data_IF_729796918712
#
_entry.id   IF_729796918712
#
_cell.length_a   1.000
_cell.length_b   1.000
_cell.length_c   1.000
_cell.angle_alpha   90.00
_cell.angle_beta   90.00
_cell.angle_gamma   90.00
#
_symmetry.space_group_name_H-M   'P 1'
#
loop_
_entity.id
_entity.type
_entity.pdbx_description
1 polymer ?
#
# COMPACT_ATOMS: atom_id res chain seq x y z
N UNK A 1 9.65 2.10 0.51
CA UNK A 1 10.43 0.46 0.19
C UNK A 1 11.67 0.50 1.19
N UNK A 2 11.57 -0.73 1.70
CA UNK A 2 12.57 -1.63 2.71
C UNK A 2 13.45 -2.94 1.54
N UNK A 3 14.65 -3.50 2.26
CA UNK A 3 15.49 -4.27 2.03
C UNK A 3 14.88 -5.73 1.63
N UNK A 4 14.45 -6.53 0.43
CA UNK A 4 13.70 -7.65 0.41
C UNK A 4 11.97 -6.95 0.09
N UNK A 5 11.95 -6.18 -0.33
CA UNK A 5 10.86 -5.34 -1.47
C UNK A 5 10.48 -5.98 -1.92
N UNK A 6 8.86 -6.58 -2.79
CA UNK A 6 8.40 -7.11 -3.89
C UNK A 6 8.47 -5.97 -4.89
N UNK A 7 9.18 -6.58 -6.12
CA UNK A 7 9.36 -5.92 -7.03
C UNK A 7 8.17 -5.70 -8.11
N UNK A 8 7.42 -6.76 -8.05
CA UNK A 8 6.12 -6.96 -8.94
C UNK A 8 5.15 -6.14 -8.28
N UNK A 9 4.75 -6.06 -6.94
CA UNK A 9 3.89 -5.10 -6.36
C UNK A 9 4.53 -3.82 -6.37
N UNK A 10 6.10 -3.27 -6.27
CA UNK A 10 6.40 -1.62 -6.32
C UNK A 10 6.53 -1.75 -7.98
N UNK A 11 6.10 -2.46 -8.61
CA UNK A 11 6.25 -1.86 -10.29
C UNK A 11 4.59 -1.51 -10.70
N UNK A 12 3.82 -2.76 -10.18
CA UNK A 12 2.72 -2.30 -9.96
C UNK A 12 1.77 -0.71 -10.00
N UNK A 13 2.35 -0.94 -8.25
CA UNK A 13 1.82 0.32 -8.09
C UNK A 13 2.64 1.69 -8.31
N UNK A 14 3.91 1.88 -8.73
CA UNK A 14 4.65 2.58 -9.61
C UNK A 14 3.57 2.97 -11.17
N UNK A 15 3.35 1.38 -12.04
CA UNK A 15 2.75 1.60 -13.45
C UNK A 15 1.21 2.05 -13.66
N UNK A 16 0.53 1.80 -12.23
CA UNK A 16 -1.16 2.32 -12.02
C UNK A 16 -1.49 3.59 -11.61
N UNK A 17 -0.36 4.28 -10.72
CA UNK A 17 -0.13 5.23 -10.68
C UNK A 17 0.13 6.35 -11.09
N UNK A 18 1.14 6.47 -11.79
CA UNK A 18 1.67 7.05 -12.65
C UNK A 18 1.22 7.88 -13.58
N UNK A 19 -0.44 7.05 -14.26
CA UNK A 19 -0.88 8.20 -15.51
C UNK A 19 -1.99 8.72 -14.40
N UNK A 20 -2.49 8.60 -13.15
CA UNK A 20 -3.02 9.72 -12.24
C UNK A 20 -2.04 11.01 -12.06
N UNK A 21 -0.89 10.70 -12.01
CA UNK A 21 -0.21 12.00 -11.44
C UNK A 21 0.15 12.74 -12.86
N UNK A 22 -0.07 12.15 -13.85
CA UNK A 22 0.39 13.23 -15.41
C UNK A 22 -0.90 14.43 -15.75
N UNK A 23 -2.44 13.50 -15.60
CA UNK A 23 -3.39 14.54 -15.38
C UNK A 23 -4.06 15.19 -14.50
N UNK A 24 -3.29 16.11 -13.80
CA UNK A 24 -3.90 16.92 -12.96
C UNK A 24 -4.40 18.06 -13.72
N UNK A 25 -5.69 18.48 -13.53
CA UNK A 25 -6.16 19.77 -14.12
C UNK A 25 -5.49 21.04 -13.66
N UNK A 26 -5.56 21.35 -15.20
CA UNK A 26 -4.62 22.87 -14.50
C UNK A 26 -5.05 23.73 -13.03
N UNK A 27 -4.22 24.12 -12.13
CA UNK A 27 -4.71 24.13 -10.86
C UNK A 27 -4.86 23.05 -9.79
N UNK A 28 -4.99 21.98 -10.09
CA UNK A 28 -4.82 20.99 -8.99
C UNK A 28 -3.42 19.92 -8.88
N UNK A 29 -2.04 20.17 -8.10
CA UNK A 29 -1.49 19.63 -8.36
C UNK A 29 -1.35 17.93 -8.35
N UNK A 30 -0.89 17.73 -9.02
CA UNK A 30 -0.78 16.36 -9.83
C UNK A 30 -0.09 15.26 -8.35
N UNK A 31 -1.01 14.24 -7.46
CA UNK A 31 -0.24 13.94 -6.80
C UNK A 31 0.47 12.83 -7.52
N UNK A 32 1.72 13.02 -7.19
CA UNK A 32 2.96 12.17 -7.82
C UNK A 32 3.36 10.28 -7.14
N UNK A 33 3.17 9.27 -7.78
CA UNK A 33 3.32 7.81 -7.09
C UNK A 33 5.04 8.37 -6.74
N UNK A 34 5.39 8.57 -5.45
CA UNK A 34 6.86 8.83 -5.30
C UNK A 34 7.37 7.33 -4.41
N UNK A 35 8.70 6.99 -4.36
CA UNK A 35 9.38 5.82 -3.61
C UNK A 35 10.10 6.31 -2.61
N UNK A 36 9.62 6.29 -1.39
CA UNK A 36 10.29 6.33 -0.21
C UNK A 36 11.02 5.33 0.55
N UNK A 37 11.71 5.46 1.38
CA UNK A 37 12.25 5.06 2.40
C UNK A 37 13.12 5.15 3.75
N UNK A 38 13.50 4.82 4.51
CA UNK A 38 14.51 5.41 5.68
C UNK A 38 15.48 6.17 5.38
N UNK A 39 16.25 5.30 4.14
CA UNK A 39 17.56 6.11 3.68
C UNK A 39 17.67 6.37 2.36
N UNK A 40 18.18 6.78 1.36
CA UNK A 40 18.10 7.01 -0.37
C UNK A 40 19.47 6.43 -0.48
N UNK A 41 19.96 4.92 0.34
CA UNK A 41 20.81 4.22 -0.03
C UNK A 41 19.86 2.95 -1.11
N UNK A 42 20.67 2.27 -2.09
CA UNK A 42 19.91 1.55 -3.00
C UNK A 42 19.39 0.03 -2.33
N UNK A 43 18.27 -0.08 -2.07
CA UNK A 43 17.52 -1.32 -1.92
C UNK A 43 17.08 -2.26 -2.88
N UNK A 44 18.12 -3.71 -2.34
CA UNK A 44 18.03 -4.83 -2.85
C UNK A 44 16.67 -5.72 -2.83
N UNK A 45 15.99 -5.75 -3.83
CA UNK A 45 14.37 -6.22 -3.83
C UNK A 45 14.41 -7.79 -3.89
N UNK A 46 13.31 -8.37 -3.30
CA UNK A 46 13.57 -9.79 -3.18
C UNK A 46 13.89 -11.02 -4.50
N UNK A 47 13.43 -10.44 -5.80
CA UNK A 47 13.84 -11.36 -6.98
C UNK A 47 15.20 -10.42 -7.51
N UNK A 48 16.13 -9.81 -6.44
CA UNK A 48 17.63 -9.74 -6.96
C UNK A 48 17.40 -8.56 -7.52
N UNK A 49 16.18 -7.41 -8.17
CA UNK A 49 16.16 -6.09 -8.45
C UNK A 49 17.20 -5.07 -7.75
N UNK A 50 17.68 -3.70 -8.43
CA UNK A 50 18.16 -3.10 -6.83
C UNK A 50 17.56 -1.68 -7.51
N UNK A 51 16.80 -1.25 -6.78
CA UNK A 51 15.99 -0.01 -6.71
C UNK A 51 16.15 1.26 -5.38
N UNK A 52 17.01 2.54 -6.25
CA UNK A 52 16.72 3.89 -5.71
C UNK A 52 15.58 4.30 -5.09
N UNK A 53 15.16 4.82 -3.48
CA UNK A 53 14.10 5.43 -3.54
C UNK A 53 14.21 7.10 -4.00
N UNK A 54 13.36 7.33 -4.30
CA UNK A 54 13.43 8.53 -5.23
C UNK A 54 13.34 9.99 -3.31
N UNK A 55 13.04 9.33 -2.50
CA UNK A 55 12.76 10.06 -1.21
C UNK A 55 12.97 9.30 0.26
N UNK A 56 13.54 9.93 1.33
CA UNK A 56 13.64 9.45 2.58
C UNK A 56 12.17 10.28 3.76
N UNK A 57 11.85 9.52 4.32
CA UNK A 57 10.64 9.82 4.94
C UNK A 57 10.72 11.33 5.69
N UNK A 58 11.66 11.59 5.73
CA UNK A 58 11.74 13.24 6.31
C UNK A 58 11.79 14.40 5.10
N UNK A 59 12.07 13.56 4.43
CA UNK A 59 11.35 14.83 2.89
C UNK A 59 10.62 14.33 1.75
N UNK A 60 9.67 13.58 2.63
CA UNK A 60 8.07 13.36 2.22
C UNK A 60 7.43 14.78 1.91
N UNK A 61 6.35 14.61 1.06
CA UNK A 61 5.37 15.76 0.97
C UNK A 61 4.33 15.37 1.67
N UNK A 62 3.14 16.16 2.16
CA UNK A 62 1.80 15.80 2.35
C UNK A 62 1.62 14.82 1.56
N UNK A 63 0.86 13.97 2.62
CA UNK A 63 0.42 12.51 1.60
C UNK A 63 -1.05 12.13 1.38
N UNK A 64 -1.31 12.17 0.18
CA UNK A 64 -2.67 11.68 0.13
C UNK A 64 -2.87 10.10 0.46
N UNK A 65 -2.32 9.22 0.11
CA UNK A 65 -2.75 8.08 0.65
C UNK A 65 -0.70 7.12 1.03
N UNK A 66 -0.68 6.27 1.39
CA UNK A 66 0.50 5.38 1.48
C UNK A 66 0.33 3.75 0.93
N UNK A 67 1.26 3.36 0.05
CA UNK A 67 1.16 1.74 -0.73
C UNK A 67 2.02 1.13 0.43
N UNK A 68 1.96 0.20 1.13
CA UNK A 68 2.93 -0.68 1.55
C UNK A 68 2.87 -2.32 0.62
N UNK A 69 3.97 -2.53 -0.27
CA UNK A 69 4.12 -3.61 -1.23
C UNK A 69 4.77 -4.85 -0.17
N UNK A 70 4.57 -5.51 -0.06
CA UNK A 70 4.80 -7.32 0.28
C UNK A 70 6.77 -7.08 0.43
N UNK A 71 6.74 -8.47 0.37
CA UNK A 71 8.34 -9.39 0.46
C UNK A 71 8.71 -9.42 1.76
N UNK A 72 10.52 -10.29 1.88
CA UNK A 72 10.81 -11.04 2.48
C UNK A 72 10.75 -10.29 3.57
N UNK A 73 11.35 -8.74 3.07
CA UNK A 73 11.94 -7.97 4.63
C UNK A 73 10.92 -7.48 5.35
N UNK A 74 9.14 -7.74 5.28
CA UNK A 74 8.43 -6.96 5.48
C UNK A 74 8.50 -6.80 7.08
N UNK A 75 8.05 -7.91 7.80
CA UNK A 75 8.11 -7.93 9.27
C UNK A 75 9.13 -7.13 9.99
N UNK A 76 10.54 -7.39 9.36
CA UNK A 76 11.65 -6.69 9.86
C UNK A 76 11.26 -4.59 9.53
N UNK A 77 10.93 -4.65 8.64
CA UNK A 77 10.54 -3.26 8.25
C UNK A 77 9.69 -2.50 9.36
N UNK A 78 8.76 -3.60 9.52
CA UNK A 78 7.26 -3.14 10.17
C UNK A 78 8.41 -2.69 11.59
N UNK A 79 9.45 -3.14 11.88
CA UNK A 79 9.80 -3.50 13.33
C UNK A 79 10.91 -1.72 13.38
N UNK A 80 11.11 -1.21 12.70
CA UNK A 80 11.87 -0.36 11.89
C UNK A 80 11.01 1.23 13.15
N UNK A 81 11.58 1.76 14.11
CA UNK A 81 10.96 3.10 14.47
C UNK A 81 10.37 4.21 13.90
N UNK A 82 11.24 3.98 12.48
CA UNK A 82 10.87 5.21 11.44
C UNK A 82 10.04 4.99 10.88
N UNK A 83 9.60 3.99 10.17
CA UNK A 83 8.77 2.98 9.58
C UNK A 83 7.27 3.16 10.36
N UNK A 84 7.19 2.88 11.64
CA UNK A 84 6.23 2.79 12.41
C UNK A 84 5.47 4.19 12.43
N UNK A 85 6.66 5.21 12.85
CA UNK A 85 6.36 6.43 12.84
C UNK A 85 5.73 7.21 11.49
N UNK A 86 6.04 6.80 10.67
CA UNK A 86 5.54 7.09 8.90
C UNK A 86 3.71 6.66 9.25
N UNK A 87 3.76 5.54 9.45
CA UNK A 87 2.35 4.88 9.43
C UNK A 87 1.65 5.09 10.58
N UNK A 88 1.64 5.50 11.72
CA UNK A 88 1.22 6.34 13.10
C UNK A 88 0.74 7.78 12.36
N UNK A 89 1.52 8.45 11.90
CA UNK A 89 1.08 9.73 11.69
C UNK A 89 0.11 9.64 10.40
N UNK A 90 0.59 8.90 9.40
CA UNK A 90 -0.75 8.36 8.63
C UNK A 90 -2.11 8.15 9.17
N UNK A 91 -2.04 7.13 9.75
CA UNK A 91 -3.66 6.88 10.65
C UNK A 91 -3.77 8.01 11.53
N UNK A 92 -3.17 8.60 11.87
CA UNK A 92 -3.62 9.98 12.65
C UNK A 92 -4.27 10.99 11.75
N UNK A 93 -3.17 11.67 10.46
CA UNK A 93 -3.88 11.88 9.47
C UNK A 93 -5.01 11.75 8.74
N UNK A 94 -5.59 10.47 9.06
CA UNK A 94 -7.03 9.68 7.98
C UNK A 94 -6.24 9.50 7.40
N UNK A 95 -5.22 9.59 6.55
CA UNK A 95 -4.42 9.25 5.17
C UNK A 95 -4.81 7.45 4.70
N UNK A 96 -5.35 7.51 4.05
CA UNK A 96 -6.12 5.77 3.58
C UNK A 96 -4.34 4.73 3.34
N UNK A 97 -3.97 3.85 3.94
CA UNK A 97 -3.61 3.03 3.41
C UNK A 97 -3.69 1.44 2.65
N UNK A 98 -2.55 1.41 1.85
CA UNK A 98 -3.18 -0.03 1.21
C UNK A 98 -1.71 -0.83 1.29
N UNK A 99 -2.30 -1.88 1.63
CA UNK A 99 -1.02 -3.14 2.33
C UNK A 99 -1.18 -3.94 0.98
N UNK A 100 -0.06 -4.88 0.27
CA UNK A 100 -0.23 -6.14 -0.12
C UNK A 100 0.65 -7.28 0.20
N UNK A 101 0.06 -8.80 0.22
CA UNK A 101 0.77 -9.46 0.50
C UNK A 101 1.37 -9.48 2.15
N UNK A 102 2.67 -9.94 1.75
CA UNK A 102 3.43 -9.87 3.49
C UNK A 102 3.31 -8.39 3.66
N UNK A 103 3.18 -7.32 2.86
CA UNK A 103 3.29 -6.00 3.43
C UNK A 103 2.39 -6.22 4.67
N UNK A 104 1.41 -6.62 4.99
CA UNK A 104 0.31 -6.83 5.93
C UNK A 104 1.30 -7.16 7.27
N UNK A 105 2.73 -8.06 7.92
CA UNK A 105 3.14 -8.07 8.36
C UNK A 105 4.19 -7.08 8.98
N UNK A 106 4.11 -6.12 8.05
CA UNK A 106 4.70 -4.49 8.23
C UNK A 106 3.58 -4.08 8.97
N UNK A 107 2.25 -3.71 8.12
CA UNK A 107 1.00 -3.14 9.23
C UNK A 107 0.86 -3.31 10.63
N UNK A 108 1.26 -4.67 10.67
CA UNK A 108 0.49 -5.53 11.69
C UNK A 108 2.20 -5.36 12.91
N UNK A 109 2.95 -5.25 12.81
CA UNK A 109 4.15 -4.53 13.46
C UNK A 109 3.83 -3.34 13.87
N UNK A 110 3.09 -2.33 12.87
CA UNK A 110 3.35 -1.04 13.07
C UNK A 110 1.96 -0.71 14.25
N UNK A 111 1.29 -1.44 14.23
CA UNK A 111 -0.27 -1.60 15.29
C UNK A 111 -1.69 -1.31 14.37
N UNK A 112 -1.40 -1.48 12.87
CA UNK A 112 -2.87 -1.15 12.31
C UNK A 112 -3.69 -2.08 11.52
N UNK A 113 -3.74 -3.23 11.94
CA UNK A 113 -4.40 -4.80 11.75
C UNK A 113 -5.03 -5.03 12.89
N UNK A 114 -5.03 -4.62 14.08
CA UNK A 114 -5.80 -4.91 15.29
C UNK A 114 -6.87 -4.09 14.99
N UNK A 115 -7.73 -5.09 15.39
CA UNK A 115 -9.63 -4.64 15.58
C UNK A 115 -9.72 -4.18 14.13
N UNK A 116 -9.34 -4.76 12.92
CA UNK A 116 -9.64 -4.82 11.56
C UNK A 116 -9.89 -5.54 10.71
N UNK A 117 -10.84 -5.66 9.65
CA UNK A 117 -11.34 -7.05 8.79
C UNK A 117 -9.79 -6.71 8.01
N UNK A 118 -8.91 -7.61 7.77
CA UNK A 118 -7.81 -7.77 6.40
C UNK A 118 -7.90 -8.43 5.87
N UNK A 119 -7.50 -8.65 4.17
CA UNK A 119 -6.95 -9.41 3.64
C UNK A 119 -5.50 -9.70 3.77
N UNK A 120 -4.93 -11.30 3.41
CA UNK A 120 -3.82 -11.55 3.13
C UNK A 120 -3.60 -12.92 2.57
N UNK A 121 -2.78 -13.60 1.92
CA UNK A 121 -1.92 -14.32 1.16
C UNK A 121 -2.45 -15.61 2.64
N UNK A 122 -3.24 -16.70 1.98
CA UNK A 122 -3.58 -18.10 3.44
C UNK A 122 -2.30 -18.27 3.73
N UNK A 123 -1.23 -18.58 3.11
CA UNK A 123 0.13 -19.28 3.73
C UNK A 123 0.16 -18.15 5.05
N UNK A 124 -0.09 -16.73 5.32
CA UNK A 124 0.13 -15.78 6.23
C UNK A 124 -0.78 -15.84 7.23
N UNK A 125 -1.90 -16.42 7.03
CA UNK A 125 -3.07 -16.09 8.09
C UNK A 125 -3.17 -16.55 9.32
N UNK A 126 -1.73 -17.43 9.94
CA UNK A 126 -1.71 -18.16 11.40
C UNK A 126 -0.91 -16.48 11.77
N UNK A 127 0.25 -16.50 10.69
CA UNK A 127 0.84 -15.41 11.55
C UNK A 127 0.05 -13.73 11.87
N UNK A 128 -0.94 -13.65 10.77
CA UNK A 128 -1.53 -12.38 10.81
C UNK A 128 -2.80 -12.22 12.21
N UNK A 129 -3.02 -13.54 12.30
CA UNK A 129 -3.80 -13.76 13.53
C UNK A 129 -3.26 -13.04 14.73
N UNK A 130 -1.48 -13.49 15.10
CA UNK A 130 -1.42 -13.29 15.79
C UNK A 130 -1.36 -11.53 15.80
N UNK A 131 -1.81 -10.84 15.31
CA UNK A 131 -1.41 -9.30 15.55
C UNK A 131 -3.55 -8.93 15.78
N UNK A 132 -3.83 -9.52 16.19
CA UNK A 132 -5.49 -9.38 16.42
C UNK A 132 -6.11 -8.52 15.61
N UNK A 133 -6.62 -9.38 14.44
CA UNK A 133 -7.55 -8.87 13.56
C UNK A 133 -8.77 -9.21 14.15
N UNK A 134 -9.68 -8.28 13.36
CA UNK A 134 -11.20 -8.51 13.91
C UNK A 134 -11.76 -9.42 12.96
N UNK A 135 -11.55 -9.89 11.78
CA UNK A 135 -11.41 -10.75 11.26
C UNK A 135 -10.51 -10.98 9.69
N UNK A 136 -10.48 -11.84 9.14
CA UNK A 136 -9.12 -12.25 8.19
C UNK A 136 -9.82 -13.34 7.03
N UNK A 137 -9.50 -12.48 5.38
CA UNK A 137 -10.50 -12.81 4.88
C UNK A 137 -8.97 -13.31 3.66
N UNK A 138 -8.69 -14.65 3.85
CA UNK A 138 -7.64 -15.18 3.19
C UNK A 138 -8.18 -15.20 1.06
N UNK A 139 -6.93 -14.98 0.92
CA UNK A 139 -6.87 -14.56 -0.86
C UNK A 139 -8.02 -13.63 -1.06
N UNK A 140 -8.10 -12.80 -0.74
CA UNK A 140 -9.07 -11.63 -1.28
C UNK A 140 -8.52 -10.41 -1.02
N UNK A 141 -8.90 -9.38 -1.55
CA UNK A 141 -9.08 -7.99 -1.20
C UNK A 141 -9.92 -7.59 -0.26
N UNK A 142 -9.82 -6.52 0.62
CA UNK A 142 -10.57 -6.14 1.58
C UNK A 142 -10.98 -4.53 1.62
N UNK A 143 -11.04 -4.12 1.58
CA UNK A 143 -11.56 -2.38 2.39
C UNK A 143 -12.15 -2.74 3.69
N UNK A 144 -11.62 -1.83 4.31
CA UNK A 144 -11.83 -1.91 6.09
C UNK A 144 -12.08 0.15 5.78
N UNK A 145 -12.73 0.49 5.71
CA UNK A 145 -13.46 1.35 6.00
C UNK A 145 -13.94 1.96 7.33
N UNK A 146 -13.40 2.27 8.64
CA UNK A 146 -14.02 2.90 10.06
C UNK A 146 -14.43 4.12 10.34
N UNK A 147 -15.35 4.42 10.82
CA UNK A 147 -16.39 5.99 10.86
C UNK A 147 -14.91 6.12 12.07
N UNK A 148 -14.56 7.57 11.52
CA UNK A 148 -13.52 8.45 11.52
C UNK A 148 -12.07 7.63 12.39
N UNK A 149 -11.13 6.68 11.46
CA UNK A 149 -10.34 5.82 11.30
C UNK A 149 -9.89 6.16 9.53
N UNK A 150 -8.38 6.09 9.95
CA UNK A 150 -7.85 5.74 8.18
C UNK A 150 -8.41 4.75 7.70
N UNK A 151 -8.92 4.73 6.32
CA UNK A 151 -9.19 3.38 5.58
C UNK A 151 -8.21 2.85 5.17
N UNK A 152 -7.95 1.13 5.56
CA UNK A 152 -7.14 0.19 5.60
C UNK A 152 -7.85 -0.53 4.56
N UNK A 153 -6.98 -0.66 3.41
CA UNK A 153 -7.05 -1.72 2.19
C UNK A 153 -6.04 -2.47 1.88
N UNK A 154 -6.25 -3.60 2.00
CA UNK A 154 -5.55 -5.28 1.89
C UNK A 154 -5.79 -6.01 1.11
N UNK A 155 -4.96 -7.07 0.87
CA UNK A 155 -4.67 -8.23 -0.17
C UNK A 155 -3.70 -9.00 -0.22
N UNK A 156 -4.22 -10.31 -0.87
CA UNK A 156 -3.06 -11.11 -0.79
C UNK A 156 -2.27 -11.16 -1.67
N UNK A 157 -1.80 -9.68 -2.55
CA UNK A 157 -0.46 -9.72 -3.39
C UNK A 157 -0.51 -10.42 -4.22
N UNK A 158 0.61 -10.00 -4.84
CA UNK A 158 1.18 -10.41 -5.91
C UNK A 158 0.34 -9.43 -7.51
N UNK A 159 0.05 -10.43 -8.52
CA UNK A 159 -1.01 -9.66 -9.60
C UNK A 159 -2.44 -8.93 -8.38
N UNK A 160 -2.50 -9.54 -7.59
CA UNK A 160 -4.00 -9.12 -6.85
C UNK A 160 -3.54 -7.70 -5.48
N UNK A 161 -2.42 -7.77 -6.26
CA UNK A 161 -2.28 -6.28 -5.71
C UNK A 161 -2.71 -4.67 -6.34
N UNK A 162 -3.40 -5.16 -7.52
CA UNK A 162 -3.95 -4.28 -8.33
C UNK A 162 -5.13 -3.43 -7.95
N UNK A 163 -6.19 -4.83 -7.24
CA UNK A 163 -7.11 -4.37 -6.53
C UNK A 163 -7.39 -3.55 -5.54
N UNK A 164 -6.05 -3.73 -4.69
CA UNK A 164 -5.84 -3.22 -3.58
C UNK A 164 -5.65 -1.67 -4.17
N UNK A 165 -4.89 -1.40 -5.21
CA UNK A 165 -3.94 -0.40 -5.69
C UNK A 165 -4.90 0.45 -6.60
N UNK A 166 -6.14 -0.03 -7.22
CA UNK A 166 -6.97 1.03 -7.61
C UNK A 166 -8.30 0.84 -6.47
N UNK A 167 -8.45 0.12 -5.36
CA UNK A 167 -9.15 0.67 -4.20
C UNK A 167 -8.62 1.87 -3.72
N UNK A 168 -7.36 1.93 -3.24
CA UNK A 168 -7.05 3.50 -2.72
C UNK A 168 -6.79 4.35 -3.59
N UNK A 169 -6.79 4.07 -4.36
CA UNK A 169 -6.92 5.12 -5.98
C UNK A 169 -8.30 5.87 -6.06
N UNK A 170 -9.23 4.84 -5.95
CA UNK A 170 -10.79 5.30 -5.62
C UNK A 170 -10.80 6.34 -4.75
N UNK A 171 -10.44 6.12 -3.80
CA UNK A 171 -10.70 6.84 -2.46
C UNK A 171 -9.73 8.08 -2.25
N UNK A 172 -8.67 8.03 -3.19
CA UNK A 172 -7.90 9.20 -3.07
C UNK A 172 -8.64 10.30 -4.72
N UNK A 173 -8.64 9.74 -5.67
CA UNK A 173 -8.84 10.36 -7.07
C UNK A 173 -10.07 10.22 -7.49
N UNK A 174 -11.16 9.71 -6.45
CA UNK A 174 -12.55 9.29 -6.98
C UNK A 174 -12.31 7.68 -8.16
N UNK A 175 -13.69 7.05 -7.85
CA UNK A 175 -13.94 5.84 -8.97
C UNK A 175 -13.34 6.20 -10.23
N UNK A 176 -13.87 7.32 -10.70
CA UNK A 176 -14.06 7.21 -12.52
C UNK A 176 -12.39 7.15 -12.74
N UNK A 177 -11.55 7.68 -12.06
CA UNK A 177 -10.06 7.74 -12.62
C UNK A 177 -9.45 6.13 -12.12
N UNK A 178 -9.90 5.77 -11.09
CA UNK A 178 -9.49 4.46 -11.15
C UNK A 178 -10.26 4.04 -11.78
N UNK A 179 -10.66 3.61 -12.44
CA UNK A 179 -11.59 2.70 -13.41
C UNK A 179 -10.90 3.20 -14.80
N UNK A 180 -10.44 4.71 -14.71
CA UNK A 180 -9.88 4.79 -16.22
C UNK A 180 -8.59 3.61 -16.35
N UNK A 181 -7.97 3.88 -15.01
CA UNK A 181 -6.63 3.39 -15.07
C UNK A 181 -6.60 1.62 -15.00
N UNK A 182 -7.71 1.41 -14.59
CA UNK A 182 -8.00 -0.43 -14.46
C UNK A 182 -7.88 -0.63 -16.19
N UNK A 183 -8.97 0.12 -16.77
CA UNK A 183 -9.14 0.20 -18.26
C UNK A 183 -7.67 0.41 -19.29
N UNK A 184 -6.54 1.16 -18.69
CA UNK A 184 -5.97 1.59 -19.58
C UNK A 184 -4.59 0.03 -19.37
N UNK A 185 -4.82 -0.29 -18.09
CA UNK A 185 -4.09 -1.70 -17.68
C UNK A 185 -4.48 -2.86 -18.17
N UNK A 186 -5.47 -2.82 -18.84
CA UNK A 186 -6.37 -4.19 -18.82
C UNK A 186 -6.59 -4.91 -17.73
N UNK A 187 -6.62 -4.25 -16.44
CA UNK A 187 -7.12 -4.89 -15.05
C UNK A 187 -8.98 -4.90 -15.23
N UNK A 188 -8.87 -6.19 -14.52
CA UNK A 188 -10.51 -5.94 -14.67
C UNK A 188 -11.05 -5.56 -12.59
N UNK A 189 -11.36 -4.28 -12.84
CA UNK A 189 -11.66 -4.19 -10.86
C UNK A 189 -13.25 -3.73 -11.17
N UNK A 190 -13.92 -4.42 -10.57
CA UNK A 190 -15.36 -3.99 -10.56
C UNK A 190 -15.20 -2.81 -9.28
N UNK A 191 -16.35 -2.19 -10.20
CA UNK A 191 -16.90 -0.94 -9.67
C UNK A 191 -17.80 -1.34 -8.32
N UNK A 192 -17.52 -1.57 -6.84
CA UNK A 192 -18.63 -1.86 -5.79
C UNK A 192 -19.57 -1.16 -6.49
N UNK A 193 -20.93 -1.54 -6.96
CA UNK A 193 -22.62 -1.68 -6.71
C UNK A 193 -22.62 -0.94 -5.38
#
# INVERSE_FOLDING_TARGET
>A
MYPGVNELELGLMLGLLSPLSVQGSVGTPGAAALTVARSRGSVLCAGGLVCTPQLIFAAAPPLAGILVPGGLGAQKAGRDPAVRAVLAQARAGLIPIGVCGSGLLLAGEAGLVADRVVGCPAPLADTVWGYLPADLQPDRAVSDVQLGGAALYSGPGGLNAVTVILNLAAQVWGAPRAQQVAQQAGAAWPMSS
#
